data_IF_952286899783
#
_entry.id   IF_952286899783
#
_cell.length_a   1.000
_cell.length_b   1.000
_cell.length_c   1.000
_cell.angle_alpha   90.00
_cell.angle_beta   90.00
_cell.angle_gamma   90.00
#
_symmetry.space_group_name_H-M   'P 1'
#
loop_
_entity.id
_entity.type
_entity.pdbx_description
1 polymer ?
#
# COMPACT_ATOMS: atom_id res chain seq x y z
N UNK A 1 18.56 8.78 9.96
CA UNK A 1 17.35 7.80 9.60
C UNK A 1 15.88 7.91 10.66
N UNK A 2 15.71 8.57 11.46
CA UNK A 2 14.62 8.34 12.50
C UNK A 2 13.83 9.41 12.80
N UNK A 3 14.11 10.47 11.60
CA UNK A 3 13.63 12.34 11.92
C UNK A 3 12.11 12.08 11.50
N UNK A 4 11.13 10.98 10.69
CA UNK A 4 9.57 11.01 10.22
C UNK A 4 9.34 9.89 10.85
N UNK A 5 9.77 8.91 11.64
CA UNK A 5 8.86 7.89 12.35
C UNK A 5 7.71 8.20 13.03
N UNK A 6 7.67 9.38 13.56
CA UNK A 6 6.38 10.45 14.13
C UNK A 6 5.98 11.44 13.66
N UNK A 7 6.23 11.80 11.75
CA UNK A 7 5.25 12.69 11.49
C UNK A 7 4.20 12.10 10.92
N UNK A 8 3.21 12.84 11.54
CA UNK A 8 1.63 12.41 11.34
C UNK A 8 1.48 12.99 9.76
N UNK A 9 1.86 13.87 8.75
CA UNK A 9 1.60 15.00 7.45
C UNK A 9 2.58 14.76 6.92
N UNK A 10 2.92 14.89 5.42
CA UNK A 10 4.48 15.65 4.95
C UNK A 10 3.75 17.08 4.62
N UNK A 11 4.43 18.36 4.45
CA UNK A 11 3.27 19.39 4.52
C UNK A 11 3.71 19.58 3.00
N UNK A 12 4.61 19.18 2.32
CA UNK A 12 5.33 19.43 0.99
C UNK A 12 3.61 19.64 -0.41
N UNK A 13 3.86 20.54 -1.05
CA UNK A 13 3.15 20.36 -2.36
C UNK A 13 2.22 19.19 -2.99
N UNK A 14 1.25 19.26 -3.58
CA UNK A 14 0.34 18.07 -3.91
C UNK A 14 1.39 17.67 -5.19
N UNK A 15 2.10 18.42 -6.29
CA UNK A 15 2.55 18.15 -7.05
C UNK A 15 4.12 17.43 -6.77
N UNK A 16 4.56 17.59 -5.74
CA UNK A 16 5.78 16.75 -5.28
C UNK A 16 5.35 15.88 -4.42
N UNK A 17 4.49 15.42 -3.85
CA UNK A 17 3.78 14.29 -3.08
C UNK A 17 3.52 13.21 -4.47
N UNK A 18 2.26 14.01 -5.71
CA UNK A 18 2.46 12.93 -6.90
C UNK A 18 3.68 12.55 -7.41
N UNK A 19 5.02 13.09 -7.46
CA UNK A 19 5.88 12.62 -8.31
C UNK A 19 6.66 11.62 -7.26
N UNK A 20 6.52 12.32 -5.48
CA UNK A 20 6.87 10.96 -5.00
C UNK A 20 6.14 9.83 -4.89
N UNK A 21 5.56 9.67 -4.96
CA UNK A 21 4.22 8.12 -5.03
C UNK A 21 4.48 8.02 -6.15
N UNK A 22 4.60 8.36 -7.16
CA UNK A 22 4.75 7.64 -8.39
C UNK A 22 6.22 6.89 -8.25
N UNK A 23 7.28 7.79 -7.78
CA UNK A 23 8.67 7.13 -7.93
C UNK A 23 8.86 5.91 -6.95
N UNK A 24 7.75 5.71 -5.91
CA UNK A 24 7.79 4.89 -4.78
C UNK A 24 6.89 3.99 -5.03
N UNK A 25 6.06 4.27 -6.43
CA UNK A 25 5.41 2.77 -6.68
C UNK A 25 6.08 2.08 -8.05
N UNK A 26 7.05 2.88 -8.77
CA UNK A 26 8.16 2.41 -9.99
C UNK A 26 8.82 1.56 -8.74
N UNK A 27 9.48 1.90 -7.32
CA UNK A 27 9.83 0.71 -6.80
C UNK A 27 9.71 -0.09 -6.46
N UNK A 28 8.03 -0.26 -5.79
CA UNK A 28 7.27 -1.41 -5.65
C UNK A 28 6.77 -2.43 -6.47
N UNK A 29 6.57 -2.09 -7.82
CA UNK A 29 6.49 -2.90 -8.94
C UNK A 29 7.73 -3.50 -9.82
N UNK A 30 8.97 -3.22 -9.43
CA UNK A 30 9.97 -3.65 -9.59
C UNK A 30 10.69 -4.65 -9.25
N UNK A 31 10.50 -6.10 -9.43
CA UNK A 31 10.97 -7.30 -8.78
C UNK A 31 12.64 -7.30 -8.25
N UNK A 32 13.15 -6.37 -8.97
CA UNK A 32 14.68 -6.48 -9.03
C UNK A 32 15.25 -5.60 -7.68
N UNK A 33 13.83 -4.77 -7.25
CA UNK A 33 14.16 -4.01 -6.04
C UNK A 33 13.31 -4.45 -4.45
N UNK A 34 13.22 -5.42 -4.35
CA UNK A 34 12.16 -6.09 -3.43
C UNK A 34 13.04 -5.91 -1.82
N UNK A 35 14.15 -5.65 -1.76
CA UNK A 35 15.14 -5.38 -0.78
C UNK A 35 14.78 -4.25 -0.34
N UNK A 36 13.89 -3.05 -1.11
CA UNK A 36 13.77 -1.65 -0.54
C UNK A 36 11.96 -1.38 -0.42
N UNK A 37 11.78 -2.50 -0.46
CA UNK A 37 9.92 -2.33 -0.47
C UNK A 37 9.50 -2.56 0.78
N UNK A 38 10.43 -2.74 1.94
CA UNK A 38 9.94 -2.33 3.50
C UNK A 38 9.79 -1.00 3.60
N UNK A 39 10.93 -0.18 3.34
CA UNK A 39 11.34 1.57 3.41
C UNK A 39 10.68 1.93 2.55
N UNK A 40 10.49 1.69 1.58
CA UNK A 40 9.17 2.42 0.30
C UNK A 40 8.12 2.91 1.00
N UNK A 41 7.52 1.07 1.37
CA UNK A 41 6.24 1.25 2.15
C UNK A 41 6.15 1.98 3.29
N UNK A 42 7.29 2.11 4.17
CA UNK A 42 7.34 2.99 5.71
C UNK A 42 6.89 4.71 5.36
N UNK A 43 7.68 4.82 4.09
CA UNK A 43 8.05 6.10 3.33
C UNK A 43 6.33 6.63 2.81
N UNK A 44 5.85 5.91 1.98
CA UNK A 44 4.50 5.47 1.58
C UNK A 44 3.02 6.10 2.88
N UNK A 45 3.55 4.76 3.61
CA UNK A 45 2.64 5.02 4.95
C UNK A 45 2.68 6.22 5.78
N UNK A 46 3.40 7.32 5.78
CA UNK A 46 3.50 8.87 5.94
C UNK A 46 2.29 9.34 5.00
N UNK A 47 2.12 9.15 3.64
CA UNK A 47 1.44 9.65 2.84
C UNK A 47 -0.21 9.29 2.87
N UNK A 48 -0.09 8.15 3.04
CA UNK A 48 -1.53 7.72 3.59
C UNK A 48 -2.08 8.46 4.75
N UNK A 49 -1.98 9.24 6.00
CA UNK A 49 -1.98 9.62 6.54
C UNK A 49 -2.94 11.04 6.59
N UNK A 50 -2.84 11.36 5.03
CA UNK A 50 -3.36 12.70 4.51
C UNK A 50 -4.53 12.66 3.62
N UNK A 51 -5.81 13.06 4.70
CA UNK A 51 -7.26 12.80 4.19
C UNK A 51 -7.20 14.00 3.09
N UNK A 52 -6.70 14.76 2.90
CA UNK A 52 -6.83 15.90 1.84
C UNK A 52 -6.38 15.46 0.24
N UNK A 53 -5.49 14.71 0.51
CA UNK A 53 -4.76 14.37 -0.73
C UNK A 53 -4.84 12.61 -0.96
N UNK A 54 -5.68 12.20 -0.25
CA UNK A 54 -5.75 10.53 -0.32
C UNK A 54 -6.49 9.95 -1.61
N UNK A 55 -7.02 10.74 -1.77
CA UNK A 55 -7.98 10.04 -3.06
C UNK A 55 -7.56 10.57 -4.26
N UNK A 56 -6.54 11.45 -4.61
CA UNK A 56 -5.73 12.18 -5.56
C UNK A 56 -4.48 11.14 -5.62
N UNK A 57 -3.92 10.98 -4.60
CA UNK A 57 -1.85 9.97 -4.81
C UNK A 57 -2.53 8.92 -4.99
N UNK A 58 -3.63 8.01 -4.32
CA UNK A 58 -3.73 6.50 -4.20
C UNK A 58 -4.93 6.01 -5.35
N UNK A 59 -4.62 6.05 -6.77
CA UNK A 59 -5.43 5.27 -7.69
C UNK A 59 -6.23 3.57 -7.28
N UNK A 60 -6.61 3.44 -7.80
CA UNK A 60 -7.17 1.81 -7.59
C UNK A 60 -6.51 1.01 -7.64
N UNK A 61 -5.54 1.62 -9.53
CA UNK A 61 -4.15 0.05 -9.35
C UNK A 61 -3.04 0.35 -8.32
N UNK A 62 -2.87 1.49 -7.91
CA UNK A 62 -2.40 1.66 -6.69
C UNK A 62 -2.55 0.98 -5.32
N UNK A 63 -4.00 0.83 -5.18
CA UNK A 63 -4.33 0.02 -3.92
C UNK A 63 -4.22 -1.21 -4.21
N UNK A 64 -4.70 -1.66 -5.10
CA UNK A 64 -4.21 -3.23 -6.15
C UNK A 64 -2.91 -3.65 -5.51
N UNK A 65 -2.30 -2.96 -5.92
CA UNK A 65 -0.34 -3.28 -5.83
C UNK A 65 0.10 -3.45 -4.42
N UNK A 66 -0.95 -2.48 -3.21
CA UNK A 66 -0.98 -2.49 -1.91
C UNK A 66 -1.52 -3.63 -1.52
N UNK A 67 -2.95 -4.09 -2.24
CA UNK A 67 -3.16 -5.38 -1.21
C UNK A 67 -2.78 -6.37 -2.18
N UNK A 68 -1.94 -6.52 -2.97
CA UNK A 68 -1.03 -7.57 -3.26
C UNK A 68 0.58 -8.19 -2.12
N UNK A 69 0.94 -6.49 -1.77
CA UNK A 69 1.69 -6.60 -0.89
C UNK A 69 1.52 -7.15 0.28
N UNK A 70 0.15 -6.80 0.91
CA UNK A 70 -0.30 -6.79 2.17
C UNK A 70 -1.26 -8.25 1.98
N UNK A 71 -0.43 -9.09 0.76
CA UNK A 71 -1.28 -10.57 0.40
C UNK A 71 -2.30 -10.80 0.82
N UNK A 72 -3.76 -9.82 1.10
CA UNK A 72 -4.82 -9.41 1.04
C UNK A 72 -5.85 -9.40 -0.30
N UNK A 73 -5.54 -10.50 -1.13
CA UNK A 73 -6.12 -10.60 -2.55
C UNK A 73 -7.01 -12.14 -2.52
N UNK A 74 -8.28 -12.26 -3.26
CA UNK A 74 -9.19 -13.53 -3.23
C UNK A 74 -7.97 -14.40 -3.61
N UNK A 75 -8.65 -15.42 -3.60
CA UNK A 75 -8.04 -17.05 -3.68
C UNK A 75 -7.55 -17.32 -5.33
N UNK A 76 -8.64 -16.73 -6.14
CA UNK A 76 -8.45 -16.32 -7.62
C UNK A 76 -7.08 -15.57 -7.79
N UNK A 77 -7.27 -14.87 -7.44
CA UNK A 77 -5.71 -13.80 -7.76
C UNK A 77 -4.56 -14.29 -6.69
N UNK A 78 -4.42 -14.85 -5.85
CA UNK A 78 -3.75 -16.01 -5.01
C UNK A 78 -2.85 -16.89 -5.78
N UNK A 79 -3.76 -17.34 -6.75
CA UNK A 79 -3.71 -19.27 -7.44
C UNK A 79 -2.74 -18.71 -8.89
N UNK A 80 -3.26 -17.40 -9.40
CA UNK A 80 -2.42 -16.56 -10.51
C UNK A 80 -0.83 -16.53 -10.09
N UNK A 81 -1.16 -16.22 -8.61
CA UNK A 81 0.39 -15.81 -8.31
C UNK A 81 1.11 -16.89 -7.39
N UNK A 82 1.03 -17.91 -7.99
CA UNK A 82 1.51 -19.05 -7.31
C UNK A 82 3.17 -19.44 -7.86
N UNK A 83 3.83 -18.71 -8.18
CA UNK A 83 5.15 -18.39 -8.11
C UNK A 83 5.79 -17.19 -7.57
N UNK A 84 4.47 -16.46 -6.73
CA UNK A 84 5.03 -15.18 -5.92
C UNK A 84 5.97 -16.12 -5.00
N UNK A 85 7.07 -14.97 -4.57
CA UNK A 85 8.01 -15.06 -3.24
C UNK A 85 6.71 -14.61 -1.87
N UNK A 86 6.84 -15.88 -1.24
CA UNK A 86 6.37 -15.23 0.34
C UNK A 86 6.99 -14.27 0.26
N UNK A 87 6.57 -12.87 0.65
CA UNK A 87 7.23 -11.71 0.89
C UNK A 87 7.66 -11.76 2.28
N UNK A 88 8.41 -10.85 2.89
CA UNK A 88 8.67 -10.92 3.91
C UNK A 88 7.74 -10.17 4.78
N UNK A 89 7.48 -10.54 6.21
CA UNK A 89 6.19 -10.45 7.40
C UNK A 89 6.55 -8.86 7.21
N UNK A 90 7.69 -8.12 7.66
CA UNK A 90 7.88 -6.68 7.40
C UNK A 90 7.24 -6.17 5.80
N UNK A 91 7.19 -6.07 4.99
CA UNK A 91 6.74 -6.28 3.41
C UNK A 91 5.37 -6.22 3.98
N UNK A 92 4.63 -7.36 3.79
CA UNK A 92 3.38 -7.43 4.57
C UNK A 92 2.70 -6.74 5.60
N UNK A 93 3.61 -6.33 6.92
CA UNK A 93 3.01 -5.85 8.17
C UNK A 93 2.79 -4.15 7.64
N UNK A 94 3.86 -3.66 6.83
CA UNK A 94 3.88 -2.42 6.24
C UNK A 94 2.70 -1.90 5.44
N UNK A 95 2.63 -2.70 4.28
CA UNK A 95 1.17 -3.30 3.65
C UNK A 95 -0.30 -2.65 4.52
N UNK A 96 0.15 -3.34 5.30
CA UNK A 96 -1.43 -3.55 5.89
C UNK A 96 -1.67 -2.42 6.88
N UNK A 97 -0.89 -1.69 6.76
CA UNK A 97 -0.57 -0.28 7.96
C UNK A 97 -1.00 0.87 6.73
N UNK A 98 -0.41 0.46 5.58
CA UNK A 98 -0.37 1.57 4.79
C UNK A 98 -2.14 1.06 4.33
N UNK A 99 -3.00 -0.19 4.26
CA UNK A 99 -4.05 -0.25 3.64
C UNK A 99 -5.19 0.22 4.67
N UNK A 100 -4.61 0.42 6.20
CA UNK A 100 -5.82 0.30 7.56
C UNK A 100 -5.70 1.69 7.29
N UNK A 101 -4.69 2.68 6.80
CA UNK A 101 -4.94 4.39 7.15
C UNK A 101 -6.08 4.88 5.57
N UNK A 102 -5.53 4.09 4.81
CA UNK A 102 -6.70 4.74 4.13
C UNK A 102 -7.98 4.18 3.39
N UNK A 103 -8.27 3.14 3.85
CA UNK A 103 -9.66 2.69 4.39
C UNK A 103 -10.20 3.01 5.47
N UNK A 104 -9.31 4.23 6.53
CA UNK A 104 -10.01 5.02 7.62
C UNK A 104 -10.73 6.72 7.06
N UNK A 105 -10.14 6.39 5.89
CA UNK A 105 -9.81 7.73 5.30
C UNK A 105 -10.55 8.19 4.14
N UNK A 106 -11.05 7.44 3.13
CA UNK A 106 -11.63 7.22 1.66
C UNK A 106 -12.74 6.08 1.89
N UNK A 107 -13.77 6.38 1.25
CA UNK A 107 -15.25 5.85 0.99
C UNK A 107 -14.84 5.39 -0.02
N UNK A 108 -14.26 5.91 -0.89
CA UNK A 108 -14.13 5.43 -2.76
C UNK A 108 -12.90 4.15 -2.13
N UNK A 109 -11.67 4.32 -1.65
CA UNK A 109 -10.70 3.28 -1.33
C UNK A 109 -11.59 1.97 -0.53
N UNK A 110 -12.25 2.11 0.73
CA UNK A 110 -12.84 1.41 1.02
C UNK A 110 -13.66 0.12 0.03
N UNK A 111 -14.38 0.87 -0.92
CA UNK A 111 -15.21 0.33 -1.56
C UNK A 111 -14.27 -0.53 -3.07
N UNK A 112 -13.18 -0.08 -3.24
CA UNK A 112 -12.04 -0.53 -4.03
C UNK A 112 -11.88 -1.82 -3.06
N UNK A 113 -11.41 -1.47 -1.77
CA UNK A 113 -10.86 -2.80 -1.27
C UNK A 113 -12.03 -4.03 -0.86
N UNK A 114 -13.35 -3.87 -1.07
CA UNK A 114 -14.24 -4.47 -0.80
C UNK A 114 -14.67 -4.79 -1.55
N UNK A 115 -14.25 -4.80 -3.13
CA UNK A 115 -14.96 -5.29 -4.27
C UNK A 115 -13.41 -6.39 -4.94
N UNK A 116 -12.08 -6.63 -4.55
CA UNK A 116 -11.41 -6.93 -4.44
C UNK A 116 -11.09 -7.94 -3.29
N UNK A 117 -12.05 -8.41 -2.61
CA UNK A 117 -12.14 -9.40 -1.80
C UNK A 117 -11.15 -9.70 -0.80
N UNK A 118 -10.83 -8.10 -0.47
CA UNK A 118 -9.87 -8.52 0.71
C UNK A 118 -10.36 -8.89 2.19
N UNK A 119 -11.74 -8.89 1.98
CA UNK A 119 -12.04 -9.84 3.16
C UNK A 119 -11.97 -10.85 3.53
N UNK A 120 -12.02 -11.62 2.45
CA UNK A 120 -11.63 -13.24 2.43
C UNK A 120 -10.43 -13.15 2.12
N UNK A 121 -9.22 -12.17 2.07
CA UNK A 121 -7.78 -12.18 2.10
C UNK A 121 -7.64 -12.47 3.84
N UNK A 122 -8.72 -11.26 4.22
CA UNK A 122 -8.43 -11.20 6.03
C UNK A 122 -8.82 -12.58 6.93
N UNK A 123 -9.90 -13.33 5.95
CA UNK A 123 -10.63 -14.32 6.78
C UNK A 123 -9.92 -15.85 6.58
N UNK A 124 -8.57 -15.85 5.76
CA UNK A 124 -7.88 -16.63 5.33
C UNK A 124 -6.75 -16.71 6.31
N UNK A 125 -6.49 -15.86 7.00
CA UNK A 125 -4.86 -15.14 8.04
C UNK A 125 -5.38 -14.77 9.33
N UNK A 126 -6.82 -15.44 9.47
CA UNK A 126 -7.15 -15.10 11.19
C UNK A 126 -7.44 -16.57 11.69
#
# INVERSE_FOLDING_TARGET
IIQYGNATILQDSLPLKQKLVDNLFRVLRDPQKVQLYATTLQVLRILTRDNQTVDILFSNDRIETILHLAMLVGEDEAFMTENSQSFDAKIVVESQKCLSNLIALSSTIRRTCSNNCCIDGIMLRL
#
